data_IF_474729352555
#
_entry.id   IF_474729352555
#
_cell.length_a   1.000
_cell.length_b   1.000
_cell.length_c   1.000
_cell.angle_alpha   90.00
_cell.angle_beta   90.00
_cell.angle_gamma   90.00
#
_symmetry.space_group_name_H-M   'P 1'
#
loop_
_entity.id
_entity.type
_entity.pdbx_description
1 polymer ?
#
# COMPACT_ATOMS: atom_id res chain seq x y z
N UNK A 1 39.54 -19.41 -2.72
CA UNK A 1 40.28 -18.60 -3.67
C UNK A 1 39.83 -19.19 -5.12
N UNK A 2 38.74 -18.52 -5.74
CA UNK A 2 38.42 -18.94 -7.41
C UNK A 2 38.93 -17.70 -8.11
N UNK A 3 39.72 -17.87 -8.83
CA UNK A 3 40.30 -16.52 -10.04
C UNK A 3 39.05 -16.68 -10.99
N UNK A 4 38.69 -15.31 -10.93
CA UNK A 4 38.02 -15.36 -11.99
C UNK A 4 39.10 -14.30 -13.15
N UNK A 5 38.68 -15.17 -14.75
CA UNK A 5 39.28 -14.71 -15.99
C UNK A 5 38.86 -13.44 -16.56
N UNK A 6 38.41 -12.43 -16.57
CA UNK A 6 37.89 -11.65 -17.18
C UNK A 6 38.49 -11.81 -18.68
N UNK A 7 37.61 -12.16 -20.03
CA UNK A 7 37.72 -12.02 -21.24
C UNK A 7 37.40 -10.38 -21.24
N UNK A 8 38.30 -9.34 -22.35
CA UNK A 8 38.03 -8.24 -22.62
C UNK A 8 37.39 -8.15 -23.95
N UNK A 9 36.98 -7.85 -24.72
CA UNK A 9 36.36 -7.32 -26.13
C UNK A 9 35.67 -6.08 -25.96
N UNK A 10 36.44 -5.42 -26.83
CA UNK A 10 36.05 -3.88 -26.78
C UNK A 10 34.31 -3.73 -27.36
N UNK A 11 34.10 -2.90 -26.46
CA UNK A 11 33.07 -2.05 -26.91
C UNK A 11 32.27 -1.38 -25.58
N UNK A 12 31.92 -0.15 -25.21
CA UNK A 12 32.12 0.71 -23.92
C UNK A 12 30.82 -0.17 -23.02
N UNK A 13 31.34 -0.78 -22.18
CA UNK A 13 30.94 -0.91 -20.87
C UNK A 13 30.98 -0.05 -20.00
N UNK A 14 29.90 0.74 -19.84
CA UNK A 14 29.51 1.98 -18.71
C UNK A 14 29.74 1.19 -17.53
N UNK A 15 30.87 2.10 -16.71
CA UNK A 15 31.84 1.55 -15.41
C UNK A 15 30.37 1.76 -14.46
N UNK A 16 29.48 0.70 -14.11
CA UNK A 16 28.90 0.64 -12.49
C UNK A 16 29.10 -0.40 -12.01
N UNK A 17 30.45 -0.62 -12.12
CA UNK A 17 30.85 -2.13 -10.91
C UNK A 17 32.04 -2.04 -10.06
N UNK A 18 32.65 -1.14 -9.84
CA UNK A 18 33.69 -0.40 -8.39
C UNK A 18 33.24 0.02 -7.76
N UNK A 19 31.97 -0.24 -6.51
CA UNK A 19 31.84 0.26 -5.65
C UNK A 19 30.70 -0.75 -4.71
N UNK A 20 30.92 -2.02 -5.22
CA UNK A 20 30.41 -3.19 -4.16
C UNK A 20 30.92 -3.66 -3.44
N UNK A 21 31.00 -3.16 -2.19
CA UNK A 21 32.44 -3.73 -0.85
C UNK A 21 31.19 -4.77 -0.52
N UNK A 22 31.68 -6.13 -0.62
CA UNK A 22 30.68 -7.16 -0.22
C UNK A 22 29.01 -7.03 0.25
N UNK A 23 28.70 -7.35 -0.84
CA UNK A 23 27.26 -7.44 -1.24
C UNK A 23 27.30 -8.97 -0.95
N UNK A 24 26.04 -9.23 -0.23
CA UNK A 24 25.59 -10.71 0.04
C UNK A 24 25.50 -11.41 -0.88
N UNK A 25 25.44 -12.71 -0.84
CA UNK A 25 24.87 -13.02 -2.62
C UNK A 25 23.47 -12.67 -2.71
N UNK A 26 22.56 -13.09 -1.72
CA UNK A 26 21.21 -12.18 -1.62
C UNK A 26 21.20 -10.70 -2.31
N UNK A 27 21.53 -10.12 -2.08
CA UNK A 27 21.63 -8.50 -2.48
C UNK A 27 22.18 -8.72 -4.02
N UNK A 28 22.69 -9.83 -4.73
CA UNK A 28 23.00 -9.68 -6.34
C UNK A 28 21.86 -10.21 -6.68
N UNK A 29 21.20 -11.61 -6.02
CA UNK A 29 19.78 -12.42 -6.48
C UNK A 29 18.58 -11.22 -7.14
N UNK A 30 18.05 -10.09 -5.99
CA UNK A 30 17.10 -9.19 -6.58
C UNK A 30 17.56 -8.64 -7.35
N UNK A 31 18.36 -7.66 -7.58
CA UNK A 31 19.07 -7.13 -8.58
C UNK A 31 18.95 -7.90 -9.89
N UNK A 32 19.72 -8.88 -9.64
CA UNK A 32 20.06 -9.55 -11.46
C UNK A 32 18.26 -9.95 -11.98
N UNK A 33 17.51 -10.57 -10.84
CA UNK A 33 16.27 -11.02 -11.76
C UNK A 33 15.24 -9.47 -11.86
N UNK A 34 15.48 -8.03 -10.92
CA UNK A 34 15.07 -7.28 -11.80
C UNK A 34 15.24 -6.63 -12.75
N UNK A 35 16.58 -6.45 -12.94
CA UNK A 35 17.18 -6.51 -14.44
C UNK A 35 16.35 -6.94 -15.70
N UNK A 36 16.48 -8.49 -15.33
CA UNK A 36 16.06 -9.22 -16.12
C UNK A 36 14.76 -9.24 -16.48
N UNK A 37 14.38 -8.59 -15.91
CA UNK A 37 12.38 -8.83 -15.64
C UNK A 37 11.96 -7.25 -15.37
N UNK A 38 12.83 -6.39 -15.81
CA UNK A 38 12.84 -4.54 -15.89
C UNK A 38 11.76 -4.00 -16.19
N UNK A 39 11.74 -4.58 -18.14
CA UNK A 39 10.35 -3.78 -18.45
C UNK A 39 9.30 -4.40 -17.97
N UNK A 40 9.13 -5.81 -17.33
CA UNK A 40 7.67 -6.13 -16.63
C UNK A 40 7.82 -5.45 -15.53
N UNK A 41 8.42 -5.29 -14.63
CA UNK A 41 8.11 -4.72 -13.38
C UNK A 41 7.93 -3.42 -13.92
N UNK A 42 8.92 -2.78 -14.63
CA UNK A 42 8.08 -1.44 -15.33
C UNK A 42 7.06 -1.21 -15.74
N UNK A 43 6.42 -2.25 -16.10
CA UNK A 43 5.03 -1.66 -16.90
C UNK A 43 3.77 -2.04 -15.75
N UNK A 44 3.99 -2.61 -14.59
CA UNK A 44 3.29 -2.81 -13.89
C UNK A 44 2.73 -1.19 -13.40
N UNK A 45 1.58 -0.41 -13.39
CA UNK A 45 0.87 0.49 -12.55
C UNK A 45 1.52 1.05 -11.36
N UNK A 46 1.88 2.44 -11.30
CA UNK A 46 1.89 2.74 -10.27
C UNK A 46 0.87 3.34 -9.63
N UNK A 47 -0.29 2.61 -9.16
CA UNK A 47 -1.66 2.75 -8.66
C UNK A 47 -1.60 3.36 -7.00
N UNK A 48 -2.21 3.81 -6.92
CA UNK A 48 -2.26 4.66 -5.39
C UNK A 48 -2.53 3.72 -4.77
N UNK A 49 -2.32 3.51 -3.24
CA UNK A 49 -2.53 2.85 -2.51
C UNK A 49 -3.10 3.27 -0.86
N UNK A 50 -3.25 4.71 -1.39
CA UNK A 50 -4.10 5.43 -0.26
C UNK A 50 -4.82 6.66 -0.87
N UNK A 51 -5.89 6.41 -0.93
CA UNK A 51 -6.94 7.51 -0.85
C UNK A 51 -7.33 8.63 -0.22
N UNK A 52 -6.51 10.07 -0.96
CA UNK A 52 -7.03 11.47 -0.11
C UNK A 52 -7.97 11.75 -0.05
N UNK A 53 -9.19 12.17 0.08
CA UNK A 53 -10.47 12.68 0.22
C UNK A 53 -9.69 14.11 -0.86
N UNK A 54 -10.37 14.99 -1.59
CA UNK A 54 -9.97 16.09 -2.44
C UNK A 54 -10.07 17.15 -1.55
N UNK A 55 -10.99 17.08 -0.54
CA UNK A 55 -10.88 18.44 0.64
C UNK A 55 -9.69 18.54 1.28
N UNK A 56 -8.90 17.55 1.68
CA UNK A 56 -7.71 17.69 2.26
C UNK A 56 -6.61 17.88 1.17
N UNK A 57 -6.44 18.38 -0.30
CA UNK A 57 -5.74 18.40 -0.75
C UNK A 57 -5.57 19.88 -1.53
N UNK A 58 -4.84 21.01 -2.25
CA UNK A 58 -5.26 22.03 -3.29
C UNK A 58 -5.45 21.33 -4.60
N UNK A 59 -6.17 21.82 -5.39
CA UNK A 59 -6.89 21.57 -6.80
C UNK A 59 -5.58 21.28 -7.49
N UNK A 60 -4.02 22.41 -7.21
CA UNK A 60 -3.02 21.93 -8.13
C UNK A 60 -2.33 20.56 -8.21
N UNK A 61 -2.68 19.81 -6.94
CA UNK A 61 -2.13 18.90 -6.52
C UNK A 61 -2.91 17.88 -7.39
N UNK A 62 -3.93 17.76 -6.97
CA UNK A 62 -4.51 16.80 -8.13
C UNK A 62 -4.82 16.58 -9.70
N UNK A 63 -4.92 18.18 -10.38
CA UNK A 63 -3.86 18.48 -11.54
C UNK A 63 -2.53 17.66 -11.45
N UNK A 64 -1.66 17.90 -10.67
CA UNK A 64 -0.40 17.27 -10.96
C UNK A 64 -0.70 15.57 -11.01
N UNK A 65 -0.86 15.15 -9.68
CA UNK A 65 -1.85 13.45 -10.08
C UNK A 65 -2.51 13.39 -11.54
N UNK A 66 -3.46 13.61 -11.62
CA UNK A 66 -4.00 13.18 -13.04
C UNK A 66 -3.06 13.32 -14.29
N UNK A 67 -2.47 14.56 -14.54
CA UNK A 67 -1.55 14.22 -15.61
C UNK A 67 -0.51 13.33 -15.91
N UNK A 68 0.73 13.15 -14.55
CA UNK A 68 1.17 12.09 -14.00
C UNK A 68 1.25 10.72 -14.21
N UNK A 69 -0.51 10.67 -14.52
CA UNK A 69 -1.30 9.37 -14.52
C UNK A 69 -2.39 9.36 -16.07
N UNK A 70 -1.85 10.22 -17.40
CA UNK A 70 -2.53 10.60 -18.51
C UNK A 70 -3.92 10.51 -17.87
N UNK A 71 -5.03 10.84 -16.50
CA UNK A 71 -6.13 11.11 -16.85
C UNK A 71 -6.53 12.71 -16.84
N UNK A 72 -7.83 12.74 -17.61
CA UNK A 72 -8.03 14.45 -18.12
C UNK A 72 -8.63 14.60 -16.77
N UNK A 73 -8.12 16.24 -15.91
CA UNK A 73 -9.19 16.85 -14.52
C UNK A 73 -10.24 16.54 -14.92
N UNK A 74 -10.71 16.97 -15.81
CA UNK A 74 -12.30 17.68 -16.44
C UNK A 74 -13.21 16.91 -16.57
N UNK A 75 -12.33 15.30 -16.73
CA UNK A 75 -13.49 14.28 -16.07
C UNK A 75 -13.92 13.71 -14.63
N UNK A 76 -13.42 14.64 -13.92
CA UNK A 76 -13.49 14.57 -12.65
C UNK A 76 -14.38 15.68 -11.65
N UNK A 77 -15.14 16.29 -12.67
CA UNK A 77 -15.63 17.20 -11.80
C UNK A 77 -17.13 17.46 -10.93
N UNK A 78 -17.63 16.00 -11.33
CA UNK A 78 -18.48 15.95 -9.97
C UNK A 78 -18.31 15.41 -8.81
N UNK A 79 -17.29 15.50 -8.19
CA UNK A 79 -17.11 15.49 -7.04
C UNK A 79 -16.96 13.91 -6.97
N UNK A 80 -15.89 13.24 -6.31
CA UNK A 80 -15.79 11.71 -6.22
C UNK A 80 -16.75 10.81 -6.04
N UNK A 81 -17.49 10.80 -7.22
CA UNK A 81 -18.21 9.24 -7.00
C UNK A 81 -18.10 8.14 -6.53
N UNK A 82 -18.75 6.86 -6.21
CA UNK A 82 -18.23 5.64 -6.04
C UNK A 82 -17.50 5.13 -7.32
N UNK A 83 -17.97 5.50 -8.16
CA UNK A 83 -17.45 5.00 -9.23
C UNK A 83 -15.81 5.40 -9.56
N UNK A 84 -15.27 6.78 -8.96
CA UNK A 84 -13.99 6.68 -8.95
C UNK A 84 -13.32 5.97 -8.01
N UNK A 85 -14.07 5.99 -6.50
CA UNK A 85 -13.14 4.69 -5.51
C UNK A 85 -13.04 3.77 -6.62
N UNK A 86 -13.94 3.37 -7.39
CA UNK A 86 -14.20 1.80 -7.55
C UNK A 86 -13.23 1.55 -8.53
N UNK A 87 -12.47 2.96 -9.61
CA UNK A 87 -11.71 2.69 -10.66
C UNK A 87 -10.04 2.73 -9.84
N UNK A 88 -9.87 3.53 -8.49
CA UNK A 88 -8.93 3.35 -7.63
C UNK A 88 -8.36 1.74 -7.17
N UNK A 89 -9.44 1.78 -7.01
CA UNK A 89 -9.16 0.39 -6.13
C UNK A 89 -8.41 -1.15 -6.81
N UNK A 90 -9.98 -0.91 -8.29
CA UNK A 90 -9.69 -1.78 -9.17
C UNK A 90 -8.20 -1.81 -9.75
N UNK A 91 -7.26 -0.34 -9.96
CA UNK A 91 -6.08 -0.39 -10.58
C UNK A 91 -5.21 -0.57 -9.40
N UNK A 92 -5.45 -0.66 -7.91
CA UNK A 92 -4.52 -1.04 -6.90
C UNK A 92 -4.90 -2.92 -6.78
N UNK A 93 -5.82 -3.12 -7.17
CA UNK A 93 -5.87 -4.67 -7.15
C UNK A 93 -5.24 -5.19 -8.44
N UNK A 94 -5.39 -5.08 -9.64
CA UNK A 94 -5.03 -5.09 -10.72
C UNK A 94 -3.52 -5.15 -10.99
N UNK A 95 -2.88 -3.94 -10.37
CA UNK A 95 -1.23 -3.73 -10.26
C UNK A 95 -0.85 -4.69 -9.23
N UNK A 96 -1.35 -5.33 -8.16
CA UNK A 96 -0.82 -6.20 -6.89
C UNK A 96 -1.00 -7.49 -7.60
N UNK A 97 -1.74 -8.22 -8.09
CA UNK A 97 -2.24 -8.83 -9.54
C UNK A 97 -1.38 -8.93 -10.20
N UNK A 98 -0.69 -7.85 -10.98
CA UNK A 98 0.12 -8.08 -12.01
C UNK A 98 1.52 -8.43 -11.73
N UNK A 99 1.84 -7.47 -10.66
CA UNK A 99 2.64 -7.70 -9.69
C UNK A 99 3.51 -9.27 -9.65
N UNK A 100 2.23 -9.80 -8.84
CA UNK A 100 2.30 -11.19 -8.42
C UNK A 100 2.53 -12.35 -10.08
N UNK A 101 1.89 -11.91 -10.97
CA UNK A 101 2.22 -12.88 -12.06
C UNK A 101 3.74 -12.88 -12.50
N UNK A 102 4.01 -11.54 -12.46
CA UNK A 102 5.44 -11.34 -13.14
C UNK A 102 6.23 -12.04 -11.77
N UNK A 103 6.00 -12.84 -10.58
CA UNK A 103 6.92 -13.36 -9.67
C UNK A 103 7.53 -12.12 -9.14
N UNK A 104 6.48 -11.09 -8.83
CA UNK A 104 7.12 -9.78 -7.82
C UNK A 104 6.48 -9.48 -6.95
N UNK A 105 6.80 -8.66 -5.77
CA UNK A 105 5.73 -8.31 -4.81
C UNK A 105 5.58 -6.74 -4.83
N UNK A 106 4.43 -6.38 -4.76
CA UNK A 106 4.38 -4.54 -4.66
C UNK A 106 4.54 -4.38 -3.15
N UNK A 107 5.20 -2.60 -3.49
CA UNK A 107 5.73 -2.09 -2.17
C UNK A 107 5.01 -0.57 -2.54
N UNK A 108 5.15 -0.42 -1.36
CA UNK A 108 4.36 1.26 -0.77
C UNK A 108 5.83 1.81 -0.37
N UNK A 109 6.29 2.78 -1.20
CA UNK A 109 7.34 3.51 -0.89
C UNK A 109 7.29 4.97 -0.72
N UNK A 110 7.59 5.41 0.41
CA UNK A 110 7.54 6.96 0.36
C UNK A 110 8.77 8.10 0.80
N UNK A 111 8.71 8.32 0.16
CA UNK A 111 9.84 9.33 0.18
C UNK A 111 9.72 10.70 1.01
N UNK A 112 10.48 10.95 1.98
CA UNK A 112 10.60 12.40 2.71
C UNK A 112 10.87 13.35 1.99
N UNK A 113 10.25 13.70 1.33
CA UNK A 113 10.83 14.48 -0.09
C UNK A 113 11.47 16.14 0.86
N UNK A 114 10.81 16.63 1.80
CA UNK A 114 12.03 17.59 2.52
C UNK A 114 13.17 17.26 3.35
N UNK A 115 13.15 15.98 3.54
CA UNK A 115 14.49 15.73 3.92
C UNK A 115 15.39 15.75 2.75
N UNK A 116 15.21 14.86 1.60
CA UNK A 116 15.82 14.95 0.47
C UNK A 116 15.96 16.57 -0.32
N UNK A 117 15.42 17.30 0.02
CA UNK A 117 15.69 18.68 -0.17
C UNK A 117 16.73 19.36 0.38
N UNK A 118 16.47 19.27 2.07
CA UNK A 118 17.59 20.31 2.67
C UNK A 118 19.13 19.31 2.43
N UNK A 119 18.92 17.96 2.14
CA UNK A 119 19.98 16.96 2.09
C UNK A 119 20.77 17.73 0.38
N UNK A 120 20.17 17.56 -0.31
CA UNK A 120 20.41 18.22 -1.38
C UNK A 120 20.78 20.00 -1.77
N UNK A 121 20.35 20.31 -0.85
CA UNK A 121 20.77 22.06 -0.62
C UNK A 121 22.08 22.29 0.29
N UNK A 122 22.32 21.02 1.12
CA UNK A 122 23.62 21.05 1.26
C UNK A 122 25.06 20.90 0.37
N UNK A 123 24.46 20.07 -0.76
CA UNK A 123 25.01 20.19 -1.67
C UNK A 123 25.28 21.40 -3.17
N UNK A 124 26.61 21.63 -3.36
CA UNK A 124 26.24 22.73 -4.31
C UNK A 124 25.98 22.90 -5.59
N UNK A 125 24.79 21.38 -6.03
CA UNK A 125 24.82 21.28 -7.32
C UNK A 125 23.24 20.57 -7.04
N UNK A 126 22.41 21.25 -6.95
CA UNK A 126 21.10 20.97 -6.97
C UNK A 126 19.80 21.19 -8.04
N UNK A 127 20.73 20.19 -9.15
CA UNK A 127 19.77 20.44 -9.71
C UNK A 127 18.49 19.43 -10.03
N UNK A 128 18.26 18.50 -8.98
CA UNK A 128 17.25 18.17 -8.21
C UNK A 128 16.19 18.93 -7.60
N UNK A 129 16.38 20.25 -6.74
CA UNK A 129 15.68 20.78 -6.34
C UNK A 129 14.46 21.47 -7.35
N UNK A 130 15.47 21.81 -7.70
CA UNK A 130 14.74 22.63 -10.03
C UNK A 130 13.99 21.64 -10.08
N UNK A 131 14.24 20.22 -10.61
CA UNK A 131 13.77 19.37 -11.17
C UNK A 131 12.28 18.86 -10.26
N UNK A 132 12.30 18.75 -9.20
CA UNK A 132 11.21 18.24 -8.01
C UNK A 132 10.54 19.70 -8.24
N UNK A 133 10.89 20.92 -8.34
CA UNK A 133 9.89 21.71 -7.72
C UNK A 133 9.40 22.39 -9.12
N UNK A 134 10.23 22.17 -10.89
CA UNK A 134 9.25 21.62 -11.64
C UNK A 134 8.60 21.07 -12.29
N UNK A 135 8.42 19.36 -11.33
CA UNK A 135 7.36 18.40 -11.08
C UNK A 135 6.47 18.97 -10.59
N UNK A 136 6.44 19.70 -9.36
CA UNK A 136 5.04 20.51 -8.58
C UNK A 136 4.96 21.58 -8.97
N UNK A 137 5.56 22.60 -9.99
CA UNK A 137 5.16 24.07 -10.45
C UNK A 137 5.39 24.52 -9.83
N UNK A 138 6.20 24.99 -8.32
CA UNK A 138 6.91 25.57 -7.56
C UNK A 138 7.66 26.06 -7.66
N UNK A 139 8.07 27.20 -7.66
CA UNK A 139 9.15 28.47 -7.36
C UNK A 139 10.20 27.65 -6.29
N UNK A 140 11.35 27.78 -7.01
CA UNK A 140 12.56 26.91 -6.29
C UNK A 140 12.77 27.90 -4.90
N UNK A 141 12.35 29.25 -4.95
CA UNK A 141 12.71 30.06 -3.55
C UNK A 141 11.56 29.68 -2.38
N UNK A 142 10.25 28.78 -2.66
CA UNK A 142 9.25 28.75 -1.58
C UNK A 142 9.24 26.83 -1.73
N UNK A 143 10.06 26.27 -2.50
CA UNK A 143 10.17 24.80 -2.89
C UNK A 143 10.12 24.22 -1.53
N UNK A 144 10.70 24.65 -0.46
CA UNK A 144 10.64 23.82 1.36
C UNK A 144 9.62 23.92 1.70
N UNK A 145 8.57 24.75 1.89
CA UNK A 145 7.35 25.28 2.53
C UNK A 145 6.38 24.35 1.14
N UNK A 146 6.62 24.42 0.18
CA UNK A 146 5.48 23.88 -0.61
C UNK A 146 5.32 23.07 -1.44
N UNK A 147 6.17 22.20 -0.96
CA UNK A 147 6.61 20.74 -1.69
C UNK A 147 5.52 20.16 -0.46
N UNK A 148 5.47 18.87 -0.76
CA UNK A 148 4.63 17.96 0.23
C UNK A 148 5.63 17.23 1.10
N UNK A 149 5.75 16.88 1.81
CA UNK A 149 5.88 16.51 3.24
C UNK A 149 6.49 15.11 2.86
N UNK A 150 5.86 14.34 2.13
CA UNK A 150 6.10 12.79 1.71
C UNK A 150 5.67 12.65 -0.23
N UNK A 151 6.46 11.83 -0.83
CA UNK A 151 5.61 11.62 -1.92
C UNK A 151 5.97 10.13 -1.91
N UNK A 152 4.53 9.43 -2.21
CA UNK A 152 4.23 8.36 -1.98
C UNK A 152 4.30 7.65 -3.49
N UNK A 153 5.04 6.66 -3.34
CA UNK A 153 4.99 5.65 -4.95
C UNK A 153 5.10 4.05 -4.61
N UNK A 154 4.26 3.52 -5.55
CA UNK A 154 4.21 2.23 -5.73
C UNK A 154 4.93 1.44 -6.38
N UNK A 155 5.23 0.19 -6.50
CA UNK A 155 6.29 -0.33 -7.39
C UNK A 155 6.31 -1.29 -7.19
N UNK A 156 6.71 -2.34 -8.33
CA UNK A 156 6.62 -4.21 -8.49
C UNK A 156 8.10 -4.03 -7.78
N UNK A 157 8.63 -5.06 -7.62
CA UNK A 157 9.73 -5.83 -7.49
C UNK A 157 9.89 -7.08 -6.93
N UNK A 158 11.20 -7.72 -7.92
CA UNK A 158 10.97 -9.59 -7.40
C UNK A 158 10.58 -9.80 -6.03
N UNK A 159 9.92 -11.06 -5.94
CA UNK A 159 9.58 -11.65 -4.54
C UNK A 159 11.09 -12.13 -3.74
N UNK A 160 12.19 -12.09 -4.28
CA UNK A 160 13.61 -12.04 -4.14
C UNK A 160 13.74 -11.08 -2.80
N UNK A 161 13.62 -10.09 -3.04
CA UNK A 161 14.04 -8.62 -2.74
C UNK A 161 13.35 -8.77 -1.19
N UNK A 162 14.29 -7.81 -0.68
CA UNK A 162 13.51 -7.55 0.68
C UNK A 162 13.68 -6.15 0.28
N UNK A 163 12.89 -5.37 2.01
CA UNK A 163 13.24 -4.10 2.25
C UNK A 163 13.97 -3.12 1.76
N UNK A 164 15.32 -3.76 2.47
CA UNK A 164 16.46 -3.09 1.93
C UNK A 164 17.29 -3.00 0.82
N UNK A 165 16.60 -3.95 -0.29
CA UNK A 165 17.19 -3.89 -1.51
C UNK A 165 16.11 -3.19 -2.48
N UNK A 166 15.03 -3.58 -1.77
CA UNK A 166 13.79 -2.29 -2.66
C UNK A 166 14.37 -0.74 -2.32
N UNK A 167 14.65 -0.08 -0.88
CA UNK A 167 15.06 0.96 -0.81
C UNK A 167 16.12 1.61 -1.63
N UNK A 168 17.35 0.95 -1.51
CA UNK A 168 18.58 0.94 -1.83
C UNK A 168 19.06 0.50 -3.15
N UNK A 169 18.28 -0.56 -3.72
CA UNK A 169 18.83 -0.70 -5.26
C UNK A 169 17.29 -0.59 -6.20
N UNK A 170 16.11 -0.77 -5.96
CA UNK A 170 15.48 -0.88 -6.74
C UNK A 170 14.34 0.55 -6.85
N UNK A 171 14.40 1.13 -5.91
CA UNK A 171 13.38 2.53 -5.98
C UNK A 171 13.98 3.43 -6.75
N UNK A 172 15.43 3.72 -6.29
CA UNK A 172 16.64 4.48 -6.94
C UNK A 172 16.48 4.35 -8.89
N UNK A 173 16.02 3.38 -9.17
CA UNK A 173 16.06 2.83 -10.70
C UNK A 173 14.60 3.28 -10.97
N UNK A 174 13.12 2.76 -9.87
CA UNK A 174 12.02 3.20 -10.22
C UNK A 174 11.80 4.98 -10.31
N UNK A 175 12.67 4.82 -9.26
CA UNK A 175 12.29 6.97 -9.70
C UNK A 175 13.03 7.79 -10.11
N UNK A 176 13.99 7.12 -11.00
CA UNK A 176 14.96 7.85 -12.40
C UNK A 176 14.05 9.09 -13.00
N UNK A 177 12.81 9.28 -13.00
CA UNK A 177 11.67 10.61 -13.83
C UNK A 177 11.58 11.43 -12.60
N UNK A 178 12.08 11.31 -11.49
CA UNK A 178 11.93 12.32 -10.02
C UNK A 178 13.11 12.37 -9.16
N UNK A 179 14.24 12.09 -9.65
CA UNK A 179 15.47 11.71 -8.75
C UNK A 179 16.81 12.16 -10.41
N UNK A 180 16.41 11.77 -11.73
CA UNK A 180 17.46 11.63 -12.32
C UNK A 180 18.18 10.35 -12.67
N UNK A 181 19.52 10.93 -13.35
CA UNK A 181 20.47 9.59 -13.70
C UNK A 181 21.14 8.83 -12.75
N UNK A 182 21.55 10.19 -11.48
CA UNK A 182 22.03 9.17 -10.85
C UNK A 182 21.93 10.06 -9.39
N UNK A 183 20.66 9.44 -8.80
CA UNK A 183 20.26 9.87 -7.46
C UNK A 183 21.19 9.56 -6.19
N UNK A 184 21.93 8.73 -6.19
CA UNK A 184 22.88 8.59 -5.36
C UNK A 184 23.34 9.73 -4.74
N UNK A 185 23.66 10.46 -5.97
CA UNK A 185 24.56 11.38 -5.71
C UNK A 185 24.01 12.90 -5.05
N UNK A 186 22.90 12.72 -4.89
CA UNK A 186 22.22 13.83 -4.79
C UNK A 186 21.53 13.88 -3.12
N UNK A 187 21.91 12.95 -2.48
CA UNK A 187 22.16 12.59 -1.48
C UNK A 187 23.28 12.75 -0.17
N UNK A 188 24.36 12.73 -1.15
CA UNK A 188 25.88 13.19 -0.82
C UNK A 188 26.09 11.94 -0.09
N UNK A 189 26.50 12.18 1.33
CA UNK A 189 27.13 10.94 2.37
C UNK A 189 25.79 10.41 2.85
N UNK A 190 24.37 11.21 2.67
CA UNK A 190 23.06 9.93 2.58
C UNK A 190 22.61 8.72 2.01
N UNK A 191 21.91 8.06 2.91
CA UNK A 191 21.71 6.49 1.85
C UNK A 191 19.79 6.88 1.50
N UNK A 192 19.28 6.03 1.09
CA UNK A 192 17.95 5.89 0.81
C UNK A 192 17.21 6.00 1.60
N UNK A 193 18.41 4.91 2.66
CA UNK A 193 16.87 4.46 3.93
C UNK A 193 17.03 5.91 4.45
N UNK A 194 17.81 6.54 5.04
CA UNK A 194 17.47 8.14 5.67
C UNK A 194 16.50 8.83 5.26
N UNK A 195 16.10 8.53 3.83
CA UNK A 195 14.37 9.17 3.27
C UNK A 195 13.47 8.58 2.46
N UNK A 196 13.68 6.95 2.57
CA UNK A 196 12.75 6.00 2.00
C UNK A 196 12.41 5.27 2.81
N UNK A 197 11.07 5.11 3.35
CA UNK A 197 10.36 3.90 3.78
C UNK A 197 9.90 3.09 2.70
N UNK A 198 9.80 2.00 2.60
CA UNK A 198 9.17 0.98 1.83
C UNK A 198 8.65 0.04 2.58
N UNK A 199 6.83 -0.35 2.25
CA UNK A 199 6.51 -1.12 2.84
C UNK A 199 5.90 -2.33 2.05
N UNK A 200 5.91 -3.63 2.19
CA UNK A 200 5.41 -4.55 1.18
C UNK A 200 3.85 -4.74 1.38
N UNK A 201 2.94 -4.73 0.30
CA UNK A 201 1.91 -4.27 0.27
C UNK A 201 0.85 -5.87 0.19
N UNK A 202 0.19 -6.25 0.65
CA UNK A 202 -0.63 -7.24 1.10
C UNK A 202 -2.02 -7.45 0.24
N UNK A 203 -2.84 -7.73 -0.08
CA UNK A 203 -4.40 -8.19 -0.62
C UNK A 203 -5.43 -7.74 0.67
N UNK A 204 -6.62 -7.21 0.82
CA UNK A 204 -7.48 -7.50 1.44
C UNK A 204 -7.89 -8.78 1.81
N UNK A 205 -8.15 -10.06 0.56
CA UNK A 205 -7.92 -11.38 0.96
C UNK A 205 -6.99 -12.19 1.94
N UNK A 206 -5.72 -11.57 2.27
CA UNK A 206 -4.95 -12.27 3.11
C UNK A 206 -5.45 -11.90 4.59
N UNK A 207 -6.14 -11.16 4.87
CA UNK A 207 -6.76 -11.24 6.38
C UNK A 207 -8.07 -12.41 6.38
N UNK A 208 -7.55 -12.71 8.03
CA UNK A 208 -7.97 -14.28 8.19
C UNK A 208 -9.64 -13.36 8.95
N UNK A 209 -10.45 -14.03 8.05
CA UNK A 209 -11.30 -13.03 8.22
C UNK A 209 -12.60 -14.08 7.53
N UNK A 210 -13.63 -14.60 7.96
CA UNK A 210 -15.00 -15.69 7.41
C UNK A 210 -16.17 -14.73 7.23
N UNK A 211 -16.14 -13.63 7.97
CA UNK A 211 -17.46 -12.98 8.02
C UNK A 211 -17.39 -11.46 9.04
N UNK A 212 -18.41 -10.81 8.96
CA UNK A 212 -18.50 -9.27 8.99
C UNK A 212 -19.87 -9.03 9.53
N UNK A 213 -19.77 -8.42 10.78
CA UNK A 213 -21.15 -7.93 11.19
C UNK A 213 -20.71 -6.45 10.82
N UNK A 214 -21.45 -5.62 10.26
CA UNK A 214 -21.53 -4.60 9.56
C UNK A 214 -22.88 -3.87 9.11
N UNK A 215 -23.32 -2.36 9.70
CA UNK A 215 -24.17 -1.95 9.31
C UNK A 215 -24.51 -0.18 9.07
N UNK A 216 -25.27 -0.02 9.55
CA UNK A 216 -25.53 1.36 9.45
C UNK A 216 -25.98 1.92 11.37
N UNK A 217 -26.13 2.53 11.69
CA UNK A 217 -26.27 3.44 13.45
C UNK A 217 -27.98 2.76 13.98
N UNK A 218 -28.44 2.27 14.93
CA UNK A 218 -29.42 1.77 14.91
C UNK A 218 -30.08 0.06 14.56
N UNK A 219 -29.26 -0.19 13.60
CA UNK A 219 -29.40 -1.94 13.08
C UNK A 219 -29.25 -2.84 13.95
N UNK A 220 -29.22 -2.85 15.19
CA UNK A 220 -29.19 -3.79 15.87
C UNK A 220 -27.51 -4.72 15.68
N UNK A 221 -26.52 -4.26 15.09
CA UNK A 221 -25.37 -5.17 15.07
C UNK A 221 -24.89 -5.24 16.63
N UNK A 222 -25.01 -4.29 16.79
CA UNK A 222 -24.13 -4.40 18.74
C UNK A 222 -24.42 -5.28 19.26
N UNK A 223 -26.31 -5.98 19.04
CA UNK A 223 -26.83 -6.92 19.92
C UNK A 223 -26.60 -8.45 18.83
N UNK A 224 -26.27 -8.67 17.82
CA UNK A 224 -25.88 -9.14 16.90
C UNK A 224 -24.80 -10.16 17.69
N UNK A 225 -23.94 -9.02 17.71
CA UNK A 225 -22.06 -9.06 17.81
C UNK A 225 -22.31 -9.54 19.12
N UNK A 226 -22.93 -9.60 20.39
CA UNK A 226 -22.54 -9.71 21.86
C UNK A 226 -23.08 -11.24 21.45
N UNK A 227 -24.44 -11.84 20.51
CA UNK A 227 -24.95 -13.17 20.98
C UNK A 227 -23.73 -13.68 20.19
N UNK A 228 -23.35 -13.34 19.41
CA UNK A 228 -22.04 -14.29 18.14
C UNK A 228 -20.80 -14.80 19.32
N UNK A 229 -20.38 -13.68 19.72
CA UNK A 229 -19.17 -13.84 21.21
C UNK A 229 -19.70 -14.66 22.15
N UNK A 230 -21.00 -15.05 22.54
CA UNK A 230 -20.82 -16.27 22.99
C UNK A 230 -21.07 -17.92 22.71
N UNK A 231 -21.16 -17.97 21.10
CA UNK A 231 -21.03 -19.17 20.54
C UNK A 231 -19.76 -19.38 20.23
N UNK A 232 -19.35 -20.86 20.95
CA UNK A 232 -18.14 -21.22 21.09
C UNK A 232 -17.28 -21.38 19.53
N UNK A 233 -17.67 -21.56 18.68
CA UNK A 233 -17.22 -21.82 17.19
C UNK A 233 -16.52 -20.11 16.96
N UNK A 234 -17.13 -19.37 17.37
CA UNK A 234 -17.09 -18.00 16.67
C UNK A 234 -15.85 -16.51 17.45
N UNK A 235 -14.71 -16.67 16.26
CA UNK A 235 -14.39 -15.39 17.50
C UNK A 235 -14.64 -14.04 16.71
N UNK A 236 -14.81 -12.89 17.36
CA UNK A 236 -15.23 -11.55 16.86
C UNK A 236 -13.90 -10.61 17.18
N UNK A 237 -13.57 -9.69 16.24
CA UNK A 237 -12.51 -8.95 16.62
C UNK A 237 -13.13 -7.60 16.36
N UNK A 238 -13.01 -6.90 17.37
CA UNK A 238 -13.60 -5.54 17.26
C UNK A 238 -14.37 -4.99 18.42
N UNK A 239 -13.54 -4.57 19.46
CA UNK A 239 -13.84 -3.78 20.43
C UNK A 239 -13.94 -2.50 20.51
N UNK A 240 -15.00 -1.85 20.55
CA UNK A 240 -15.09 0.18 20.57
C UNK A 240 -14.69 0.61 19.42
N UNK A 241 -13.22 0.71 19.25
CA UNK A 241 -12.59 1.79 18.15
C UNK A 241 -11.40 1.22 17.59
N UNK A 242 -10.76 -0.62 17.70
CA UNK A 242 -9.73 -0.65 17.15
C UNK A 242 -10.48 -2.13 16.41
N UNK A 243 -10.53 -1.57 14.75
CA UNK A 243 -10.42 -2.35 13.83
C UNK A 243 -9.70 -2.77 12.53
N UNK A 244 -9.65 -3.33 12.02
CA UNK A 244 -8.58 -3.59 10.63
C UNK A 244 -9.68 -2.03 9.90
N UNK A 245 -9.87 -1.47 10.17
CA UNK A 245 -10.68 -0.20 9.03
C UNK A 245 -10.57 0.71 10.01
N UNK A 246 -10.02 1.10 11.32
CA UNK A 246 -9.65 1.75 12.32
C UNK A 246 -8.94 3.48 11.44
N UNK A 247 -8.82 4.47 11.31
CA UNK A 247 -8.52 5.59 10.85
C UNK A 247 -7.10 5.42 9.63
N UNK A 248 -6.00 4.58 10.65
CA UNK A 248 -5.05 4.27 9.65
C UNK A 248 -5.05 3.38 8.47
N UNK A 249 -6.68 2.53 8.22
CA UNK A 249 -6.44 1.84 7.23
C UNK A 249 -7.79 2.23 6.92
N UNK A 250 -8.62 3.25 7.37
CA UNK A 250 -9.41 4.02 6.56
C UNK A 250 -9.64 4.88 5.41
N UNK A 251 -8.16 4.88 4.79
CA UNK A 251 -7.74 5.55 3.42
C UNK A 251 -7.23 4.69 2.85
N UNK A 252 -6.94 3.16 3.24
CA UNK A 252 -5.98 2.68 2.57
C UNK A 252 -6.85 1.96 1.42
N UNK A 253 -5.95 1.84 -0.27
CA UNK A 253 -6.67 1.38 -1.25
C UNK A 253 -6.39 -0.56 -0.93
N UNK A 254 -5.08 -1.28 -0.79
CA UNK A 254 -4.41 -2.01 0.10
C UNK A 254 -3.57 -1.91 1.08
N UNK A 255 -3.43 -3.10 2.02
CA UNK A 255 -3.30 -3.12 3.42
C UNK A 255 -1.67 -3.41 3.31
N UNK A 256 -1.30 -2.75 4.45
CA UNK A 256 0.65 -3.24 4.28
C UNK A 256 0.63 -4.98 4.81
N UNK A 257 1.45 -5.57 4.54
CA UNK A 257 1.71 -6.86 4.84
C UNK A 257 2.04 -7.20 6.49
N UNK A 258 2.74 -6.09 7.12
CA UNK A 258 2.81 -6.47 8.50
C UNK A 258 1.44 -5.79 9.14
N UNK A 259 0.99 -5.12 8.67
CA UNK A 259 -0.94 -4.78 8.96
C UNK A 259 -1.74 -6.08 9.00
N UNK A 260 -1.61 -6.97 7.30
CA UNK A 260 -1.92 -8.23 7.68
C UNK A 260 -1.67 -9.57 8.95
N UNK A 261 -0.73 -9.39 8.88
CA UNK A 261 0.20 -10.08 9.52
C UNK A 261 -0.01 -9.96 11.48
N UNK A 262 0.30 -9.12 11.88
CA UNK A 262 -0.05 -8.51 12.84
C UNK A 262 -1.32 -8.95 13.31
N UNK A 263 -2.57 -8.58 12.47
CA UNK A 263 -3.98 -8.95 12.88
C UNK A 263 -4.36 -10.31 12.41
N UNK A 264 -3.38 -11.23 11.98
CA UNK A 264 -3.64 -12.50 12.11
C UNK A 264 -3.26 -13.00 13.03
N UNK A 265 -1.78 -12.72 13.03
CA UNK A 265 -1.70 -13.08 14.89
C UNK A 265 -2.29 -12.94 16.15
N UNK A 266 -2.64 -11.57 16.20
CA UNK A 266 -3.44 -11.24 17.38
C UNK A 266 -5.27 -11.94 17.32
N UNK A 267 -5.86 -12.55 16.45
CA UNK A 267 -6.65 -13.47 15.80
C UNK A 267 -6.23 -14.88 16.25
N UNK A 268 -5.12 -15.33 15.74
CA UNK A 268 -5.07 -16.67 16.51
C UNK A 268 -4.63 -16.82 18.21
N UNK A 269 -3.94 -15.43 18.35
CA UNK A 269 -4.42 -15.58 20.50
C UNK A 269 -5.41 -15.32 20.74
N UNK A 270 -6.11 -15.00 20.38
CA UNK A 270 -8.04 -14.63 20.44
C UNK A 270 -8.88 -16.25 20.63
N UNK A 271 -8.09 -16.53 19.63
CA UNK A 271 -8.42 -17.96 19.46
C UNK A 271 -7.94 -19.07 20.56
N UNK A 272 -7.00 -19.00 20.63
CA UNK A 272 -5.76 -19.41 21.70
C UNK A 272 -6.80 -19.72 23.13
N UNK A 273 -6.66 -18.16 23.21
CA UNK A 273 -7.26 -18.12 24.65
C UNK A 273 -9.00 -18.40 24.70
N UNK A 274 -9.74 -18.51 23.60
CA UNK A 274 -11.05 -18.79 23.66
C UNK A 274 -11.03 -20.38 23.83
N UNK A 275 -10.07 -21.29 23.20
CA UNK A 275 -9.82 -22.27 23.29
C UNK A 275 -9.47 -22.99 24.79
N UNK A 276 -9.09 -21.84 25.44
CA UNK A 276 -8.27 -22.62 26.92
C UNK A 276 -9.52 -21.87 27.71
N UNK A 277 -10.34 -21.08 27.31
CA UNK A 277 -11.49 -20.69 28.44
C UNK A 277 -12.63 -21.75 28.06
N UNK A 278 -13.09 -22.12 26.92
CA UNK A 278 -14.33 -23.29 26.74
C UNK A 278 -13.92 -24.72 26.37
N UNK A 279 -12.16 -24.53 26.05
CA UNK A 279 -12.24 -25.98 25.61
C UNK A 279 -12.26 -26.88 24.15
N UNK A 280 -13.04 -25.36 23.53
CA UNK A 280 -13.76 -25.90 22.08
C UNK A 280 -12.94 -24.65 21.33
N UNK A 281 -12.21 -24.98 20.55
CA UNK A 281 -11.05 -24.29 19.33
C UNK A 281 -12.39 -23.66 18.52
N UNK A 282 -11.74 -22.09 18.36
CA UNK A 282 -12.55 -21.54 17.16
C UNK A 282 -12.32 -21.93 15.90
N UNK A 283 -13.53 -21.71 15.12
CA UNK A 283 -13.30 -22.29 13.84
C UNK A 283 -13.88 -20.65 12.59
N UNK A 284 -14.10 -20.32 13.00
CA UNK A 284 -14.75 -19.12 12.49
C UNK A 284 -14.49 -17.79 12.86
N UNK A 285 -13.34 -16.53 12.20
CA UNK A 285 -13.53 -15.14 12.96
C UNK A 285 -14.12 -14.58 12.02
N UNK A 286 -14.66 -13.68 12.49
CA UNK A 286 -15.48 -12.38 12.07
C UNK A 286 -15.38 -11.34 12.86
N UNK A 287 -15.10 -10.05 11.97
CA UNK A 287 -15.06 -8.82 12.50
C UNK A 287 -16.62 -8.11 12.96
N UNK A 288 -16.46 -7.24 13.56
CA UNK A 288 -17.87 -6.46 13.96
C UNK A 288 -17.62 -4.87 14.14
N UNK A 289 -18.22 -4.01 12.99
CA UNK A 289 -18.02 -2.59 12.97
C UNK A 289 -19.33 -1.87 12.70
N UNK A 290 -20.32 -1.47 13.51
CA UNK A 290 -21.79 -0.87 13.48
C UNK A 290 -21.76 0.21 12.47
N UNK A 291 -20.85 1.07 12.24
CA UNK A 291 -20.46 2.32 11.11
C UNK A 291 -19.53 1.58 9.97
N UNK A 292 -19.41 0.71 9.96
CA UNK A 292 -18.61 0.81 8.58
C UNK A 292 -19.06 0.36 7.44
N UNK A 293 -20.26 -0.02 7.36
CA UNK A 293 -21.15 -0.10 6.01
C UNK A 293 -21.52 0.86 5.56
N UNK A 294 -21.19 2.38 6.27
CA UNK A 294 -21.06 3.67 6.07
C UNK A 294 -20.15 4.18 5.10
N UNK A 295 -19.20 4.14 5.14
CA UNK A 295 -17.84 3.65 3.88
C UNK A 295 -17.81 3.16 2.86
N UNK A 296 -17.57 4.61 1.50
CA UNK A 296 -17.61 3.37 0.56
C UNK A 296 -16.70 2.16 0.03
N UNK A 297 -15.70 3.01 0.71
CA UNK A 297 -13.88 2.54 0.29
C UNK A 297 -14.36 0.77 1.13
N UNK A 298 -14.69 1.17 2.72
CA UNK A 298 -14.93 -0.28 3.07
C UNK A 298 -15.98 -1.60 2.69
N UNK A 299 -16.69 -1.12 1.81
CA UNK A 299 -18.06 -1.90 1.68
C UNK A 299 -17.15 -2.29 0.07
N UNK A 300 -16.28 -1.66 -0.69
CA UNK A 300 -15.43 -2.43 -1.64
C UNK A 300 -14.14 -3.49 -0.65
N UNK A 301 -13.36 -2.96 0.03
CA UNK A 301 -12.74 -3.91 0.77
C UNK A 301 -13.48 -5.28 0.75
N UNK A 302 -14.36 -5.27 1.97
CA UNK A 302 -15.44 -6.48 2.32
C UNK A 302 -15.52 -7.59 0.85
N UNK A 303 -15.85 -6.32 0.11
CA UNK A 303 -16.53 -7.08 -1.14
C UNK A 303 -15.51 -7.98 -1.95
N UNK A 304 -14.02 -7.35 -1.76
CA UNK A 304 -12.92 -8.04 -2.38
C UNK A 304 -12.31 -9.49 -1.70
N UNK A 305 -12.76 -9.56 -0.49
CA UNK A 305 -12.64 -10.60 0.39
C UNK A 305 -13.19 -11.86 -0.27
N UNK A 306 -13.31 -12.85 -0.91
CA UNK A 306 -13.47 -13.89 -1.45
C UNK A 306 -14.34 -15.27 -0.28
N UNK A 307 -13.47 -15.21 0.62
CA UNK A 307 -14.61 -15.89 1.89
C UNK A 307 -15.42 -14.98 2.34
N UNK A 308 -15.61 -13.87 2.62
CA UNK A 308 -16.83 -13.00 2.80
C UNK A 308 -18.07 -13.18 2.37
N UNK A 309 -18.95 -13.83 2.93
CA UNK A 309 -20.56 -13.83 2.33
C UNK A 309 -21.34 -13.09 2.70
N UNK A 310 -21.76 -11.84 1.69
CA UNK A 310 -22.54 -10.74 2.37
C UNK A 310 -23.77 -11.75 2.30
N UNK A 311 -24.65 -11.37 3.61
CA UNK A 311 -26.12 -11.83 3.71
C UNK A 311 -26.55 -10.16 4.05
N UNK A 312 -27.72 -10.27 3.30
CA UNK A 312 -28.88 -9.38 3.97
C UNK A 312 -29.95 -10.04 4.43
N UNK A 313 -29.97 -9.67 5.30
CA UNK A 313 -31.44 -10.19 6.55
C UNK A 313 -32.59 -9.09 5.65
N UNK A 314 -33.46 -9.86 5.21
CA UNK A 314 -34.74 -9.77 4.62
C UNK A 314 -35.53 -9.21 5.67
N UNK A 315 -35.72 -7.95 5.38
CA UNK A 315 -36.88 -7.10 6.33
C UNK A 315 -38.01 -7.70 6.08
N UNK A 316 -38.58 -7.68 7.23
CA UNK A 316 -39.73 -7.70 7.59
C UNK A 316 -40.53 -6.43 6.92
N UNK A 317 -41.58 -6.04 5.88
CA UNK A 317 -42.16 -4.60 5.20
C UNK A 317 -42.35 -4.05 6.14
N UNK A 318 -41.89 -3.59 7.17
CA UNK A 318 -42.58 -2.71 7.93
C UNK A 318 -41.11 -1.53 8.95
N UNK A 319 -40.03 -1.99 8.24
CA UNK A 319 -38.98 -1.38 8.95
C UNK A 319 -37.73 -0.65 8.26
N UNK A 320 -37.79 0.42 7.24
CA UNK A 320 -37.26 0.93 6.81
C UNK A 320 -35.70 1.09 6.67
N UNK A 321 -35.24 0.36 7.82
CA UNK A 321 -33.58 0.77 7.84
C UNK A 321 -33.13 -0.79 7.63
N UNK A 322 -32.42 -1.46 6.41
CA UNK A 322 -32.03 -2.80 6.19
C UNK A 322 -30.34 -2.94 6.98
N UNK A 323 -30.63 -3.71 7.82
CA UNK A 323 -29.62 -4.21 8.35
C UNK A 323 -29.11 -4.80 7.16
N UNK A 324 -27.39 -5.05 7.61
CA UNK A 324 -26.69 -5.99 6.79
C UNK A 324 -25.97 -7.33 7.87
N UNK A 325 -25.88 -7.99 7.45
CA UNK A 325 -25.77 -8.97 8.25
C UNK A 325 -25.07 -10.38 7.48
N UNK A 326 -23.38 -10.22 7.43
CA UNK A 326 -22.79 -11.15 6.77
C UNK A 326 -22.63 -12.03 7.98
N UNK A 327 -23.19 -13.35 7.23
CA UNK A 327 -23.04 -14.85 8.10
C UNK A 327 -23.24 -16.21 7.11
N UNK A 328 -22.17 -16.81 7.21
CA UNK A 328 -22.36 -18.56 7.05
C UNK A 328 -22.91 -19.02 7.99
N UNK A 329 -23.70 -19.85 7.14
CA UNK A 329 -24.08 -21.23 8.54
C UNK A 329 -23.37 -22.13 7.81
#
# INVERSE_FOLDING_TARGET
MLAARLIVHGGQLSVFAASFLVAKSEDVKCLSEYYEGRDGFRSVPLSPLVYTPIAHRPDWYWKQIFQMRGIDPESVKSGYTEAWLDFLFAGAQEALTLCSILGGHYWDCILDVRKVYDLARASEKSAFAGRLAAVFGVKLAHARDQLPAHLRLSLCAPASCTEDQVIQGIFPLAADMLMGDRPQRMLGNASFRDVVVADEVAGWHDFDIDFAIVGVDGCGTTSLRKNMELHPDVVIKGDGEETILSYELANRLLPLKAQVEEYNAQVQERMTAKFNETGHRPRVVGIGNPLLFQNALARKRLASMPRLKLGSPTAPSSVKEVCWVCIRL
#
